data_IF_669336380495
#
_entry.id   IF_669336380495
#
_cell.length_a   1.000
_cell.length_b   1.000
_cell.length_c   1.000
_cell.angle_alpha   90.00
_cell.angle_beta   90.00
_cell.angle_gamma   90.00
#
_symmetry.space_group_name_H-M   'P 1'
#
loop_
_entity.id
_entity.type
_entity.pdbx_description
1 polymer ?
#
# COMPACT_ATOMS: atom_id res chain seq x y z
N UNK A 1 -18.39 0.35 -15.47
CA UNK A 1 -16.61 0.66 -15.82
C UNK A 1 -16.06 1.34 -14.77
N UNK A 2 -14.63 0.83 -14.01
CA UNK A 2 -14.17 1.05 -12.82
C UNK A 2 -13.46 2.82 -13.81
N UNK A 3 -13.30 3.70 -12.80
CA UNK A 3 -12.88 4.92 -12.60
C UNK A 3 -11.28 5.20 -13.55
N UNK A 4 -10.95 5.96 -13.95
CA UNK A 4 -9.48 6.05 -14.46
C UNK A 4 -8.72 6.68 -13.11
N UNK A 5 -7.71 6.52 -13.16
CA UNK A 5 -6.36 6.82 -11.90
C UNK A 5 -6.89 8.26 -11.79
N UNK A 6 -6.95 9.00 -12.65
CA UNK A 6 -6.85 10.47 -13.06
C UNK A 6 -8.07 11.05 -12.52
N UNK A 7 -9.66 10.14 -12.85
CA UNK A 7 -10.94 10.33 -12.50
C UNK A 7 -10.79 10.29 -10.79
N UNK A 8 -10.09 8.86 -10.35
CA UNK A 8 -9.99 8.92 -8.66
C UNK A 8 -9.30 10.12 -7.94
N UNK A 9 -8.03 10.60 -8.49
CA UNK A 9 -7.85 11.79 -8.20
C UNK A 9 -8.45 12.86 -8.29
N UNK A 10 -8.98 13.45 -9.28
CA UNK A 10 -10.14 14.48 -9.26
C UNK A 10 -11.11 14.33 -8.01
N UNK A 11 -11.28 13.44 -8.40
CA UNK A 11 -12.68 13.55 -7.26
C UNK A 11 -12.27 13.80 -6.04
N UNK A 12 -11.39 12.88 -5.80
CA UNK A 12 -10.70 12.49 -3.75
C UNK A 12 -10.12 14.52 -3.74
N UNK A 13 -9.37 15.40 -4.30
CA UNK A 13 -9.04 16.54 -4.64
C UNK A 13 -10.44 17.75 -4.56
N UNK A 14 -11.40 17.18 -4.92
CA UNK A 14 -12.51 18.25 -4.80
C UNK A 14 -13.01 18.07 -3.68
N UNK A 15 -13.47 16.45 -3.15
CA UNK A 15 -13.84 16.01 -1.75
C UNK A 15 -12.68 16.87 -0.75
N UNK A 16 -11.90 17.24 -0.42
CA UNK A 16 -10.90 17.96 0.18
C UNK A 16 -11.06 19.14 -0.08
N UNK A 17 -10.98 20.06 -1.04
CA UNK A 17 -11.76 21.30 -1.42
C UNK A 17 -12.93 21.64 -0.85
N UNK A 18 -14.02 20.82 -0.68
CA UNK A 18 -15.08 21.23 0.07
C UNK A 18 -15.01 20.89 1.60
N UNK A 19 -14.05 20.38 2.12
CA UNK A 19 -13.97 20.53 3.64
C UNK A 19 -13.98 21.80 4.50
N UNK A 20 -14.46 21.73 5.55
CA UNK A 20 -13.83 22.97 6.68
C UNK A 20 -12.41 23.04 6.91
N UNK A 21 -11.96 24.30 6.91
CA UNK A 21 -10.85 24.55 7.67
C UNK A 21 -10.19 22.97 8.92
N UNK A 22 -10.97 23.21 9.71
CA UNK A 22 -10.71 21.96 10.62
C UNK A 22 -10.40 20.35 10.00
N UNK A 23 -11.68 20.57 9.47
CA UNK A 23 -11.97 18.82 9.07
C UNK A 23 -10.46 18.71 7.76
N UNK A 24 -10.13 19.64 7.51
CA UNK A 24 -9.29 19.56 6.47
C UNK A 24 -8.15 19.03 7.14
N UNK A 25 -7.69 19.97 8.22
CA UNK A 25 -6.64 19.94 8.99
C UNK A 25 -6.35 18.45 9.44
N UNK A 26 -7.30 18.25 9.69
CA UNK A 26 -7.60 16.51 11.02
C UNK A 26 -7.75 15.52 9.57
N UNK A 27 -7.91 15.62 8.41
CA UNK A 27 -7.58 14.65 7.02
C UNK A 27 -6.15 14.75 6.62
N UNK A 28 -5.36 15.83 6.52
CA UNK A 28 -4.14 15.80 6.29
C UNK A 28 -3.29 15.32 7.56
N UNK A 29 -3.38 15.51 9.10
CA UNK A 29 -3.15 14.81 9.58
C UNK A 29 -2.64 12.89 10.06
N UNK A 30 -4.10 12.51 9.64
CA UNK A 30 -4.52 11.22 9.51
C UNK A 30 -3.63 10.53 8.24
N UNK A 31 -3.65 11.37 7.05
CA UNK A 31 -2.79 10.84 5.93
C UNK A 31 -1.70 10.81 6.32
N UNK A 32 -0.84 12.26 7.02
CA UNK A 32 0.35 11.38 7.31
C UNK A 32 1.00 10.53 7.95
N UNK A 33 -0.52 9.80 9.09
CA UNK A 33 -0.24 8.95 10.31
C UNK A 33 -0.39 7.84 8.83
N UNK A 34 -1.31 7.78 8.25
CA UNK A 34 -1.23 6.82 7.23
C UNK A 34 0.20 6.09 6.49
N UNK A 35 0.90 7.57 5.93
CA UNK A 35 2.12 7.94 5.20
C UNK A 35 3.35 7.21 6.18
N UNK A 36 3.10 7.62 7.45
CA UNK A 36 4.69 6.78 8.10
C UNK A 36 4.40 5.38 8.46
N UNK A 37 2.98 4.81 8.30
CA UNK A 37 2.40 3.48 8.60
C UNK A 37 3.51 2.79 7.31
N UNK A 38 2.72 3.03 5.99
CA UNK A 38 3.25 2.81 5.10
C UNK A 38 4.82 2.56 4.79
N UNK A 39 5.88 3.84 5.47
CA UNK A 39 7.07 4.11 5.34
C UNK A 39 7.70 3.05 6.05
N UNK A 40 7.08 2.84 7.20
CA UNK A 40 8.13 1.72 8.18
C UNK A 40 7.35 0.25 7.71
N UNK A 41 6.33 -0.02 7.33
CA UNK A 41 6.10 -1.22 6.67
C UNK A 41 7.33 -1.50 4.90
N UNK A 42 7.43 -0.56 4.38
CA UNK A 42 7.86 -0.69 3.37
C UNK A 42 9.49 -1.09 3.63
N UNK A 43 9.87 0.00 4.95
CA UNK A 43 11.20 -0.86 5.56
C UNK A 43 12.01 -1.81 6.36
N UNK A 44 10.54 -2.06 6.59
CA UNK A 44 10.87 -3.31 7.14
C UNK A 44 10.56 -4.56 6.37
N UNK A 45 9.79 -4.61 4.87
CA UNK A 45 9.64 -5.72 3.42
C UNK A 45 11.02 -5.34 3.37
N UNK A 46 11.88 -3.87 3.24
CA UNK A 46 12.95 -3.88 2.56
C UNK A 46 14.08 -4.78 3.12
N UNK A 47 14.06 -4.71 4.63
CA UNK A 47 14.83 -5.73 5.49
C UNK A 47 14.83 -7.12 5.39
N UNK A 48 13.39 -7.65 5.38
CA UNK A 48 13.09 -8.59 5.35
C UNK A 48 13.84 -9.31 4.16
N UNK A 49 13.27 -8.60 3.04
CA UNK A 49 13.85 -8.80 1.23
C UNK A 49 15.12 -8.92 1.49
N UNK A 50 16.14 -7.98 2.19
CA UNK A 50 17.83 -8.53 1.99
C UNK A 50 18.19 -9.55 2.70
N UNK A 51 18.27 -9.31 3.95
CA UNK A 51 18.32 -10.39 4.65
C UNK A 51 17.90 -11.99 4.03
N UNK A 52 16.92 -12.09 3.41
CA UNK A 52 16.47 -13.39 2.43
C UNK A 52 16.81 -13.66 1.57
N UNK A 53 17.48 -12.57 0.48
CA UNK A 53 18.14 -12.48 -0.68
C UNK A 53 18.89 -13.94 -1.08
N UNK A 54 19.76 -14.42 -0.06
CA UNK A 54 20.68 -15.11 -0.40
C UNK A 54 19.65 -16.69 -0.05
N UNK A 55 18.89 -16.83 0.40
CA UNK A 55 18.12 -18.13 0.83
C UNK A 55 17.79 -18.82 -0.05
N UNK A 56 17.87 -20.09 -0.33
CA UNK A 56 17.40 -20.85 -1.43
C UNK A 56 16.13 -20.67 -1.53
N UNK A 57 15.40 -20.45 -2.73
CA UNK A 57 13.94 -20.45 -3.15
C UNK A 57 13.69 -21.54 -3.68
N UNK A 58 12.43 -22.06 -3.66
CA UNK A 58 11.54 -23.08 -4.60
C UNK A 58 10.84 -22.59 -5.20
N UNK A 59 10.36 -23.06 -6.46
CA UNK A 59 9.31 -22.50 -7.75
C UNK A 59 8.06 -22.38 -6.90
N UNK A 60 6.77 -21.36 -6.90
CA UNK A 60 5.67 -21.59 -6.31
C UNK A 60 5.13 -23.00 -6.97
N UNK A 61 5.30 -23.23 -8.20
CA UNK A 61 4.52 -24.37 -8.76
C UNK A 61 4.94 -25.59 -7.92
N UNK A 62 6.35 -25.63 -7.78
CA UNK A 62 6.39 -26.74 -6.69
C UNK A 62 5.91 -26.77 -5.81
N UNK A 63 5.36 -25.76 -5.02
CA UNK A 63 4.76 -25.14 -4.07
C UNK A 63 3.32 -25.87 -3.86
N UNK A 64 2.90 -25.18 -4.73
CA UNK A 64 1.46 -25.98 -5.16
C UNK A 64 0.89 -26.92 -5.16
N UNK A 65 1.95 -27.33 -5.55
CA UNK A 65 1.84 -29.12 -5.99
C UNK A 65 2.01 -29.41 -5.04
N UNK A 66 3.13 -29.75 -3.94
CA UNK A 66 3.27 -30.25 -2.44
C UNK A 66 1.98 -29.78 -1.62
N UNK A 67 1.51 -28.51 -1.84
CA UNK A 67 0.33 -28.01 -1.10
C UNK A 67 -1.23 -28.84 -1.63
N UNK A 68 -1.43 -29.45 -2.88
CA UNK A 68 -2.51 -29.98 -3.25
C UNK A 68 -2.90 -28.87 -4.06
N UNK A 69 -2.83 -27.80 -4.20
CA UNK A 69 -3.23 -26.43 -4.93
C UNK A 69 -3.40 -26.66 -6.40
N UNK A 70 -3.08 -27.75 -7.18
CA UNK A 70 -2.92 -27.90 -8.17
C UNK A 70 -4.23 -27.58 -9.14
#
# INVERSE_FOLDING_TARGET
MPLSLTQIQRAAVRMLEELSEDSLASAVDYIAFLRSIEEREDEEDIACYLERREETTIPLAEVREKLGLS
#
